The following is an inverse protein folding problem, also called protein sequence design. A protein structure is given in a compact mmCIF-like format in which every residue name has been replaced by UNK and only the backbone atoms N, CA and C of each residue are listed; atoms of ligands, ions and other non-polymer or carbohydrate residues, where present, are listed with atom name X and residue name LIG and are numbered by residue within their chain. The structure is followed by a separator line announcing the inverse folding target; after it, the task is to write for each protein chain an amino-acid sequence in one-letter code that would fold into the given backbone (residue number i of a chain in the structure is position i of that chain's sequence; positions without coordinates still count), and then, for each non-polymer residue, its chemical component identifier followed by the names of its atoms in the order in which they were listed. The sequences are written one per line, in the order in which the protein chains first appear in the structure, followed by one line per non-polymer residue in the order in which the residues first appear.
data_IF_659862083984
#
_entry.id   IF_659862083984
#
_cell.length_a   1.000
_cell.length_b   1.000
_cell.length_c   1.000
_cell.angle_alpha   90.00
_cell.angle_beta   90.00
_cell.angle_gamma   90.00
#
_symmetry.space_group_name_H-M   'P 1'
#
loop_
_entity.id
_entity.type
_entity.pdbx_description
1 polymer ?
#
# COMPACT_ATOMS: atom_id res chain seq x y z
N UNK A 1 58.35 26.89 37.48
CA UNK A 1 58.63 26.92 35.77
C UNK A 1 57.07 27.52 35.25
N UNK A 2 56.62 28.25 35.02
CA UNK A 2 57.01 29.53 33.68
C UNK A 2 56.73 28.29 32.43
N UNK A 3 55.79 28.06 31.64
CA UNK A 3 54.57 29.85 31.58
C UNK A 3 53.70 29.38 30.19
N UNK A 4 52.56 30.18 30.07
CA UNK A 4 52.27 30.69 29.00
C UNK A 4 50.89 29.72 28.38
N UNK A 5 49.93 30.52 27.15
CA UNK A 5 49.03 31.47 27.39
C UNK A 5 48.55 31.06 26.15
N UNK A 6 46.78 31.87 25.93
CA UNK A 6 46.37 31.89 24.29
C UNK A 6 45.52 30.67 24.10
N UNK A 7 44.01 31.19 24.47
CA UNK A 7 43.07 31.33 23.75
C UNK A 7 43.41 32.19 22.12
N UNK A 8 43.14 31.55 21.34
CA UNK A 8 42.03 32.41 20.63
C UNK A 8 41.12 31.90 20.19
N UNK A 9 39.65 33.01 19.67
CA UNK A 9 38.75 32.72 19.18
C UNK A 9 39.22 32.90 17.65
N UNK A 10 37.79 31.90 16.79
CA UNK A 10 37.38 32.44 15.32
C UNK A 10 35.81 32.19 15.32
N UNK A 11 35.02 32.62 14.73
CA UNK A 11 33.61 32.67 14.12
C UNK A 11 33.26 31.80 13.09
N UNK A 12 31.87 31.08 12.79
CA UNK A 12 31.07 31.45 11.89
C UNK A 12 30.91 29.94 10.83
N UNK A 13 29.48 29.41 11.06
CA UNK A 13 28.65 29.50 10.09
C UNK A 13 28.98 28.01 9.01
N UNK A 14 28.24 26.92 9.28
CA UNK A 14 27.70 26.06 8.01
C UNK A 14 26.81 25.26 8.97
N UNK A 15 25.97 24.59 7.61
CA UNK A 15 24.45 24.64 8.04
C UNK A 15 23.54 23.50 8.80
N UNK A 16 21.96 24.16 9.41
CA UNK A 16 21.28 23.40 10.08
C UNK A 16 21.53 22.09 8.84
N UNK A 17 21.64 20.45 9.26
CA UNK A 17 21.81 19.11 9.16
C UNK A 17 19.85 19.09 9.94
N UNK A 18 18.94 19.53 9.17
CA UNK A 18 17.72 18.83 9.52
C UNK A 18 17.93 17.65 8.30
N UNK A 19 17.01 16.98 8.70
CA UNK A 19 16.85 15.47 7.43
C UNK A 19 17.67 14.52 7.64
N UNK A 20 18.09 13.99 8.92
CA UNK A 20 18.37 12.64 9.28
C UNK A 20 17.91 11.70 10.60
N UNK A 21 17.06 12.24 11.02
CA UNK A 21 16.50 11.75 12.25
C UNK A 21 15.00 11.64 12.27
N UNK A 22 14.83 10.23 11.35
CA UNK A 22 13.71 8.78 11.67
C UNK A 22 14.50 8.54 12.91
N UNK A 23 14.13 8.55 13.93
CA UNK A 23 14.80 8.04 15.31
C UNK A 23 15.36 6.44 14.82
N UNK A 24 16.76 6.18 14.37
CA UNK A 24 16.94 5.08 14.50
C UNK A 24 16.92 4.41 15.99
N UNK A 25 16.07 4.17 16.79
CA UNK A 25 16.24 3.53 18.16
C UNK A 25 17.02 2.25 18.02
N UNK A 26 17.96 1.66 18.23
CA UNK A 26 18.70 0.43 18.55
C UNK A 26 17.94 -0.11 19.64
N UNK A 27 16.86 -1.07 19.61
CA UNK A 27 16.67 -2.18 20.87
C UNK A 27 17.03 -3.53 21.14
N UNK A 28 18.23 -3.29 21.85
CA UNK A 28 18.66 -4.90 22.34
C UNK A 28 17.65 -5.86 22.80
N UNK A 29 17.18 -6.96 22.33
CA UNK A 29 16.08 -7.95 22.69
C UNK A 29 17.15 -9.48 22.94
N UNK A 30 17.03 -9.86 24.09
CA UNK A 30 17.82 -11.18 24.49
C UNK A 30 16.04 -12.03 24.43
N UNK A 31 16.24 -13.39 23.71
CA UNK A 31 14.96 -14.38 23.93
C UNK A 31 15.34 -15.08 23.10
N UNK A 32 14.32 -16.42 23.11
CA UNK A 32 14.91 -17.89 22.45
C UNK A 32 15.05 -17.95 21.33
N UNK A 33 15.30 -18.56 20.33
CA UNK A 33 15.36 -18.75 19.10
C UNK A 33 13.64 -17.99 18.02
N UNK A 34 13.16 -19.27 19.11
CA UNK A 34 11.15 -18.98 18.70
C UNK A 34 11.21 -17.14 18.54
N UNK A 35 11.27 -16.71 19.27
CA UNK A 35 11.20 -15.27 19.29
C UNK A 35 11.82 -14.55 18.80
N UNK A 36 12.77 -14.71 17.76
CA UNK A 36 13.33 -13.88 17.02
C UNK A 36 12.93 -14.26 15.70
N UNK A 37 12.77 -15.61 15.49
CA UNK A 37 11.78 -15.92 13.97
C UNK A 37 10.40 -15.40 14.25
N UNK A 38 9.64 -15.54 15.32
CA UNK A 38 8.89 -14.88 15.46
C UNK A 38 8.86 -13.41 14.49
N UNK A 39 9.27 -12.63 15.62
CA UNK A 39 9.56 -11.44 15.04
C UNK A 39 9.91 -11.01 13.69
N UNK A 40 11.24 -11.79 13.13
CA UNK A 40 11.11 -11.79 11.66
C UNK A 40 9.96 -11.78 11.00
N UNK A 41 9.31 -12.98 11.08
CA UNK A 41 7.84 -13.06 10.44
C UNK A 41 6.98 -12.40 10.47
N UNK A 42 6.69 -11.35 11.71
CA UNK A 42 5.99 -10.37 11.80
C UNK A 42 6.43 -9.29 11.39
N UNK A 43 7.06 -8.91 11.12
CA UNK A 43 7.91 -7.86 10.59
C UNK A 43 7.87 -8.07 9.10
N UNK A 44 7.80 -9.48 8.52
CA UNK A 44 7.58 -9.61 7.18
C UNK A 44 6.14 -9.72 6.74
N UNK A 45 5.13 -10.26 7.56
CA UNK A 45 3.63 -9.72 7.21
C UNK A 45 3.41 -8.26 7.56
N UNK A 46 3.86 -7.20 8.21
CA UNK A 46 3.73 -5.97 8.31
C UNK A 46 4.09 -5.42 7.20
N UNK A 47 5.30 -5.65 7.04
CA UNK A 47 6.00 -5.08 5.58
C UNK A 47 5.32 -4.88 4.58
N UNK A 48 4.50 -6.38 3.96
CA UNK A 48 3.97 -6.28 2.83
C UNK A 48 1.95 -5.88 3.25
N UNK A 49 1.90 -5.72 4.49
CA UNK A 49 0.44 -5.43 4.74
C UNK A 49 0.71 -3.61 4.33
N UNK A 50 1.64 -3.39 4.69
CA UNK A 50 2.56 -1.90 4.41
C UNK A 50 2.15 -1.68 3.02
N UNK A 51 2.71 -2.34 2.36
CA UNK A 51 3.00 -2.60 0.86
C UNK A 51 1.53 -2.18 -0.06
N UNK A 52 0.51 -3.37 0.75
CA UNK A 52 -0.85 -2.97 0.00
C UNK A 52 -1.64 -2.00 0.77
N UNK A 53 -1.31 -1.02 2.30
CA UNK A 53 -1.97 0.40 2.03
C UNK A 53 -1.08 0.65 1.21
N UNK A 54 -0.33 1.08 0.88
CA UNK A 54 0.51 2.23 0.35
C UNK A 54 -0.15 1.70 -1.48
N UNK A 55 -0.35 0.69 -2.08
CA UNK A 55 -0.77 0.42 -3.36
C UNK A 55 -2.21 0.86 -3.57
N UNK A 56 -3.19 0.87 -2.29
CA UNK A 56 -4.43 1.08 -2.21
C UNK A 56 -4.34 2.75 -2.19
N UNK A 57 -3.58 3.62 -1.13
CA UNK A 57 -3.59 5.05 -1.28
C UNK A 57 -3.43 5.36 -2.86
N UNK A 58 -2.51 4.63 -3.34
CA UNK A 58 -2.07 5.25 -5.28
C UNK A 58 -3.13 4.75 -6.05
N UNK A 59 -4.26 3.85 -5.74
CA UNK A 59 -5.18 3.48 -5.94
C UNK A 59 -6.22 4.39 -6.30
N UNK A 60 -6.40 4.58 -4.74
CA UNK A 60 -7.41 6.07 -4.97
C UNK A 60 -6.61 7.35 -5.56
N UNK A 61 -5.83 7.94 -5.59
CA UNK A 61 -4.95 8.95 -5.79
C UNK A 61 -5.17 8.47 -7.61
N UNK A 62 -4.87 7.90 -7.97
CA UNK A 62 -5.25 7.46 -9.80
C UNK A 62 -6.90 7.49 -10.00
N UNK A 63 -7.59 6.94 -9.23
CA UNK A 63 -9.04 6.57 -9.76
C UNK A 63 -9.29 8.55 -9.66
N UNK A 64 -8.95 9.03 -8.57
CA UNK A 64 -9.71 10.81 -8.68
C UNK A 64 -8.63 11.80 -9.99
N UNK A 65 -7.55 11.25 -10.15
CA UNK A 65 -6.80 12.02 -11.56
C UNK A 65 -7.45 11.55 -12.60
N UNK A 66 -7.79 10.05 -13.18
CA UNK A 66 -9.04 9.69 -13.99
C UNK A 66 -10.20 10.12 -14.34
N UNK A 67 -10.95 10.02 -13.09
CA UNK A 67 -12.01 11.07 -12.80
C UNK A 67 -12.55 12.21 -13.14
N UNK A 68 -11.69 13.05 -13.01
CA UNK A 68 -11.07 14.44 -13.26
C UNK A 68 -10.54 14.84 -14.86
N UNK A 69 -9.79 13.81 -15.57
CA UNK A 69 -9.58 13.56 -17.15
C UNK A 69 -10.89 13.33 -17.50
N UNK A 70 -11.43 12.58 -17.07
CA UNK A 70 -12.64 11.93 -17.76
C UNK A 70 -13.79 13.14 -17.87
N UNK A 71 -13.71 14.17 -16.98
CA UNK A 71 -14.80 15.57 -16.70
C UNK A 71 -14.49 16.29 -18.07
N UNK A 72 -12.85 16.58 -18.26
CA UNK A 72 -12.30 17.14 -18.49
C UNK A 72 -12.46 16.85 -20.22
N UNK A 73 -12.34 15.42 -20.52
CA UNK A 73 -12.54 14.91 -21.73
C UNK A 73 -14.18 14.83 -22.59
N UNK A 74 -15.02 14.85 -21.54
CA UNK A 74 -16.27 15.43 -21.51
C UNK A 74 -17.00 16.56 -21.43
N UNK A 75 -16.12 17.68 -21.48
CA UNK A 75 -16.30 19.02 -21.72
C UNK A 75 -15.83 19.44 -22.53
N UNK A 76 -14.73 18.73 -23.40
CA UNK A 76 -13.99 19.15 -24.60
C UNK A 76 -15.37 18.56 -25.71
N UNK A 77 -15.41 17.64 -25.61
CA UNK A 77 -16.56 17.12 -26.29
C UNK A 77 -18.25 17.74 -26.79
N UNK A 78 -18.53 18.21 -25.23
CA UNK A 78 -19.76 18.78 -25.72
C UNK A 78 -19.57 20.14 -26.10
N UNK A 79 -18.26 21.30 -25.72
CA UNK A 79 -17.80 22.17 -26.39
C UNK A 79 -17.57 22.19 -27.97
N UNK A 80 -17.61 20.86 -28.23
CA UNK A 80 -16.82 20.64 -29.78
C UNK A 80 -18.35 20.24 -30.36
N UNK A 81 -19.49 19.62 -29.54
CA UNK A 81 -20.61 19.83 -30.28
C UNK A 81 -21.65 20.85 -30.43
N UNK A 82 -21.46 21.58 -29.43
CA UNK A 82 -22.09 22.70 -29.48
C UNK A 82 -21.70 24.22 -30.44
N UNK A 83 -20.27 23.91 -30.92
CA UNK A 83 -19.37 23.71 -32.07
C UNK A 83 -19.89 23.70 -33.43
N UNK A 84 -20.21 22.66 -33.42
CA UNK A 84 -20.53 21.47 -34.42
C UNK A 84 -22.13 21.21 -34.67
N UNK A 85 -22.95 21.37 -34.27
CA UNK A 85 -24.27 21.42 -34.35
C UNK A 85 -25.02 19.71 -35.01
N UNK A 86 -23.92 18.46 -34.91
CA UNK A 86 -24.76 17.29 -34.93
C UNK A 86 -24.51 16.16 -34.52
N UNK A 87 -25.44 15.74 -33.90
CA UNK A 87 -25.64 14.29 -33.36
C UNK A 87 -25.09 12.64 -33.60
N UNK A 88 -24.16 12.49 -33.25
CA UNK A 88 -23.63 10.91 -34.06
C UNK A 88 -22.59 10.46 -32.50
N UNK A 89 -22.79 9.47 -32.37
CA UNK A 89 -21.57 8.07 -31.73
C UNK A 89 -21.76 8.52 -29.98
N UNK A 90 -23.01 7.66 -29.08
CA UNK A 90 -22.62 6.86 -28.31
C UNK A 90 -21.84 5.56 -29.00
N UNK A 91 -21.35 5.67 -28.62
CA UNK A 91 -20.10 4.31 -29.05
C UNK A 91 -19.02 3.85 -28.23
N UNK A 92 -20.57 2.90 -27.75
CA UNK A 92 -19.82 1.50 -27.72
C UNK A 92 -18.85 1.26 -26.56
N UNK A 93 -18.14 1.64 -25.75
CA UNK A 93 -16.42 1.39 -25.08
C UNK A 93 -16.89 0.78 -23.90
N UNK A 94 -16.89 -0.54 -23.55
CA UNK A 94 -16.58 -1.76 -22.82
C UNK A 94 -17.64 -1.63 -21.66
N UNK A 95 -18.47 -2.75 -21.41
CA UNK A 95 -19.32 -3.09 -20.91
C UNK A 95 -18.57 -4.25 -19.99
N UNK A 96 -17.33 -4.12 -19.59
CA UNK A 96 -16.35 -5.03 -19.10
C UNK A 96 -16.43 -4.64 -16.58
N UNK A 97 -17.41 -3.88 -16.84
CA UNK A 97 -18.16 -3.11 -15.31
C UNK A 97 -18.95 -4.28 -14.52
N UNK A 98 -19.71 -4.74 -15.62
CA UNK A 98 -20.72 -5.09 -15.40
C UNK A 98 -20.88 -6.25 -14.07
N UNK A 99 -19.88 -6.79 -13.70
CA UNK A 99 -20.16 -8.17 -12.80
C UNK A 99 -18.88 -7.76 -12.24
N UNK A 100 -18.94 -6.44 -11.22
CA UNK A 100 -18.37 -6.23 -10.31
C UNK A 100 -19.17 -6.03 -8.78
N UNK A 101 -19.10 -6.26 -7.76
CA UNK A 101 -20.50 -6.18 -6.98
C UNK A 101 -20.43 -4.35 -6.59
N UNK A 102 -20.93 -3.47 -6.29
CA UNK A 102 -20.82 -2.00 -6.08
C UNK A 102 -20.28 -1.65 -5.41
N UNK A 103 -19.69 -2.79 -3.77
CA UNK A 103 -18.26 -2.00 -3.08
C UNK A 103 -17.17 -2.31 -3.63
N UNK A 104 -17.08 -2.90 -4.61
CA UNK A 104 -15.58 -3.07 -5.64
C UNK A 104 -15.44 -1.75 -6.71
N UNK A 105 -16.73 -1.13 -6.22
CA UNK A 105 -16.21 0.29 -7.72
C UNK A 105 -16.53 1.38 -7.08
N UNK A 106 -15.46 1.26 -5.84
CA UNK A 106 -14.57 2.68 -5.20
C UNK A 106 -13.57 1.81 -4.58
N UNK A 107 -12.39 2.32 -5.07
CA UNK A 107 -11.12 2.03 -4.64
C UNK A 107 -10.88 2.22 -3.24
N UNK A 108 -11.64 3.20 -2.68
CA UNK A 108 -11.74 3.45 -0.81
C UNK A 108 -12.15 2.39 0.00
N UNK A 109 -12.57 1.30 -0.73
CA UNK A 109 -12.81 0.03 0.01
C UNK A 109 -11.78 -1.09 -0.09
N UNK A 110 -11.27 -0.82 -1.03
CA UNK A 110 -9.92 -2.06 -1.59
C UNK A 110 -9.09 -2.74 -0.42
N UNK A 111 -8.53 -2.13 0.39
CA UNK A 111 -7.18 -2.37 1.60
C UNK A 111 -8.58 -3.28 2.72
N UNK A 112 -9.52 -2.68 3.13
CA UNK A 112 -10.74 -3.25 3.79
C UNK A 112 -10.99 -4.64 3.26
N UNK A 113 -11.54 -4.83 1.87
CA UNK A 113 -11.92 -5.85 1.34
C UNK A 113 -11.04 -7.04 1.59
N UNK A 114 -9.40 -6.62 1.35
CA UNK A 114 -8.54 -7.66 1.17
C UNK A 114 -8.17 -8.18 2.80
N UNK A 115 -8.23 -7.29 3.89
CA UNK A 115 -8.45 -7.66 4.55
C UNK A 115 -9.45 -8.73 5.25
N UNK A 116 -10.63 -8.53 4.76
CA UNK A 116 -11.80 -9.45 5.06
C UNK A 116 -11.49 -10.33 4.45
N UNK A 117 -10.87 -10.60 3.22
CA UNK A 117 -10.91 -12.16 2.21
C UNK A 117 -9.50 -12.48 2.72
N UNK A 118 -8.78 -12.07 3.16
CA UNK A 118 -7.46 -12.59 4.14
C UNK A 118 -8.05 -13.06 5.49
N UNK A 119 -8.71 -13.10 5.89
CA UNK A 119 -9.48 -13.24 7.34
C UNK A 119 -10.29 -14.54 6.77
N UNK A 120 -10.76 -14.41 6.27
CA UNK A 120 -12.09 -15.52 5.35
C UNK A 120 -10.82 -16.90 5.02
N UNK A 121 -9.38 -16.51 4.07
CA UNK A 121 -8.92 -17.03 4.10
C UNK A 121 -8.18 -18.28 5.23
N UNK A 122 -7.98 -17.80 6.33
CA UNK A 122 -6.69 -17.96 7.43
C UNK A 122 -8.10 -19.18 8.30
N UNK A 123 -9.56 -18.30 7.95
CA UNK A 123 -10.81 -19.27 8.85
C UNK A 123 -10.80 -20.40 8.44
N UNK A 124 -10.41 -20.76 6.76
CA UNK A 124 -10.98 -21.88 6.18
C UNK A 124 -12.18 -21.58 5.69
N UNK A 125 -12.62 -20.64 5.14
CA UNK A 125 -13.87 -20.11 4.91
C UNK A 125 -13.84 -20.22 3.23
N UNK A 126 -12.49 -19.47 2.39
CA UNK A 126 -12.49 -19.42 0.96
C UNK A 126 -11.20 -20.34 1.08
N UNK A 127 -11.36 -20.85 -0.47
CA UNK A 127 -10.05 -21.86 -0.41
C UNK A 127 -8.79 -20.39 -1.67
N UNK A 128 -7.84 -21.39 -1.85
CA UNK A 128 -6.69 -20.51 -2.45
C UNK A 128 -6.92 -20.00 -3.43
N UNK A 129 -7.46 -20.44 -4.64
CA UNK A 129 -7.65 -19.94 -5.96
C UNK A 129 -9.05 -18.99 -6.17
N UNK A 130 -10.01 -18.81 -5.25
CA UNK A 130 -10.72 -18.24 -5.35
C UNK A 130 -10.53 -16.32 -4.39
N UNK A 131 -9.52 -16.95 -3.02
CA UNK A 131 -8.71 -15.75 -2.44
C UNK A 131 -7.94 -14.75 -3.49
N UNK A 132 -7.18 -15.60 -4.46
CA UNK A 132 -6.61 -15.02 -5.52
C UNK A 132 -7.36 -14.15 -6.23
N UNK A 133 -8.36 -14.85 -6.80
CA UNK A 133 -9.19 -14.29 -7.34
C UNK A 133 -9.28 -12.78 -6.85
N UNK A 134 -9.78 -12.75 -5.92
CA UNK A 134 -10.90 -11.33 -4.96
C UNK A 134 -9.50 -10.56 -5.20
N UNK A 135 -8.17 -10.68 -4.28
CA UNK A 135 -7.36 -10.01 -4.61
C UNK A 135 -6.37 -9.28 -5.96
N UNK A 136 -6.81 -10.49 -6.91
CA UNK A 136 -6.30 -9.75 -8.21
C UNK A 136 -7.62 -8.94 -8.88
N UNK A 137 -8.68 -8.85 -8.51
CA UNK A 137 -9.60 -8.22 -9.15
C UNK A 137 -9.52 -6.71 -7.94
N UNK A 138 -8.86 -6.82 -7.00
CA UNK A 138 -8.76 -5.51 -5.88
C UNK A 138 -7.36 -4.38 -7.03
N UNK A 139 -6.27 -5.09 -7.08
CA UNK A 139 -4.77 -4.48 -6.90
C UNK A 139 -4.13 -5.09 -8.21
N UNK A 140 -5.06 -5.95 -9.55
CA UNK A 140 -4.74 -6.25 -10.18
C UNK A 140 -3.28 -7.62 -10.04
N UNK A 141 -2.01 -6.83 -10.88
CA UNK A 141 -1.11 -7.44 -10.94
C UNK A 141 0.10 -7.54 -9.51
N UNK A 142 -0.40 -6.23 -8.65
CA UNK A 142 0.60 -6.92 -7.54
C UNK A 142 -0.47 -7.82 -6.08
N UNK A 143 -1.03 -8.32 -6.47
CA UNK A 143 -1.81 -9.32 -6.05
C UNK A 143 -1.23 -10.83 -5.12
N UNK A 144 -0.24 -10.91 -6.32
CA UNK A 144 1.36 -12.07 -6.04
C UNK A 144 1.59 -11.72 -4.37
N UNK A 145 2.01 -10.66 -4.19
CA UNK A 145 2.06 -10.27 -2.53
C UNK A 145 1.43 -11.29 -1.61
N UNK A 146 0.21 -11.65 -1.72
CA UNK A 146 -1.07 -12.22 -0.62
C UNK A 146 -0.27 -13.37 -0.75
N UNK A 147 -0.23 -13.97 -1.81
CA UNK A 147 -0.54 -15.48 -2.00
C UNK A 147 0.76 -16.35 -1.33
N UNK A 148 1.60 -15.62 -0.35
CA UNK A 148 2.13 -16.16 0.69
C UNK A 148 1.90 -15.57 2.19
N UNK A 149 0.37 -14.98 2.44
CA UNK A 149 0.49 -14.30 3.46
C UNK A 149 -0.08 -15.55 4.49
N UNK A 150 -0.66 -16.22 3.66
CA UNK A 150 -1.57 -17.23 4.66
C UNK A 150 -0.60 -18.21 5.13
N UNK A 151 0.38 -18.65 4.45
CA UNK A 151 1.62 -19.33 4.72
C UNK A 151 2.58 -18.64 5.92
N UNK A 152 3.33 -17.50 6.05
CA UNK A 152 3.65 -16.64 6.77
C UNK A 152 2.92 -16.44 7.63
N UNK A 153 1.74 -16.60 8.23
CA UNK A 153 0.70 -16.46 9.26
C UNK A 153 0.71 -17.67 10.00
N UNK A 154 0.66 -18.47 9.45
CA UNK A 154 0.49 -20.31 10.23
C UNK A 154 2.09 -20.81 10.09
N UNK A 155 3.04 -20.12 10.29
CA UNK A 155 4.65 -20.16 10.38
C UNK A 155 4.41 -19.48 12.06
N UNK A 156 3.81 -17.78 11.80
CA UNK A 156 4.22 -17.00 13.02
C UNK A 156 3.21 -17.89 14.06
N UNK A 157 1.94 -18.86 13.82
CA UNK A 157 0.94 -19.31 14.63
C UNK A 157 2.09 -20.09 15.51
N UNK A 158 2.70 -21.29 14.62
CA UNK A 158 3.16 -22.18 15.22
C UNK A 158 4.63 -21.89 15.94
N UNK A 159 5.21 -20.72 15.75
CA UNK A 159 6.35 -19.97 16.47
C UNK A 159 5.88 -19.77 18.05
N UNK A 160 4.60 -19.26 17.75
CA UNK A 160 3.59 -18.63 19.12
C UNK A 160 3.77 -19.83 19.85
N UNK A 161 3.23 -21.11 19.40
CA UNK A 161 3.01 -22.22 20.36
C UNK A 161 4.36 -22.57 20.91
N UNK A 162 5.43 -22.05 20.60
CA UNK A 162 6.35 -22.44 20.84
C UNK A 162 7.26 -21.41 21.83
N UNK A 163 6.89 -20.37 22.15
CA UNK A 163 7.07 -19.52 23.00
C UNK A 163 7.24 -20.15 24.67
#
# INVERSE_FOLDING_TARGET
MRNHHSSPFFSKDEPPEKDLNRSCSYRLFYGTNAWCVFIELHHLLCSRLATFKKKHQELIANHEVEERLHLKRQEIIERAYAERGTDLTKSTGRNFSQHLNPDISSPKNYYTCLIKALKQRLDGTVDNDAFEEIVRALFGASAYLSFTMDAIIMVIIRQLQHL
#
